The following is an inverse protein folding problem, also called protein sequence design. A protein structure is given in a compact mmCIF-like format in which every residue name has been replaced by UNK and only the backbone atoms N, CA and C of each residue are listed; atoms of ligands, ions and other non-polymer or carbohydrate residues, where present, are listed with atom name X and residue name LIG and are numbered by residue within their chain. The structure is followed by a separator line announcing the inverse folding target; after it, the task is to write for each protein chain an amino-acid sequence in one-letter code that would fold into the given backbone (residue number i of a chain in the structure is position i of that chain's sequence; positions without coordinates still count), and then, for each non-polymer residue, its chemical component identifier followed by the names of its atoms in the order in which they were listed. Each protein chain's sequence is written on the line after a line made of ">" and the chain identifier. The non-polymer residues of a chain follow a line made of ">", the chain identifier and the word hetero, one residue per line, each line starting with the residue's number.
data_IF_437652568766
#
_entry.id   IF_437652568766
#
_cell.length_a   1.000
_cell.length_b   1.000
_cell.length_c   1.000
_cell.angle_alpha   90.00
_cell.angle_beta   90.00
_cell.angle_gamma   90.00
#
_symmetry.space_group_name_H-M   'P 1'
#
loop_
_entity.id
_entity.type
_entity.pdbx_description
1 polymer ?
#
# COMPACT_ATOMS: atom_id res chain seq x y z
N UNK A 1 4.99 -6.22 8.48
CA UNK A 1 5.84 -6.63 9.32
C UNK A 1 7.36 -6.87 8.62
N UNK A 2 8.26 -6.69 9.43
CA UNK A 2 9.62 -7.21 8.07
C UNK A 2 9.36 -6.36 6.70
N UNK A 3 9.47 -5.34 6.95
CA UNK A 3 9.98 -4.37 5.23
C UNK A 3 11.21 -4.34 5.53
N UNK A 4 11.94 -4.34 4.65
CA UNK A 4 13.62 -4.23 4.14
C UNK A 4 13.76 -3.39 3.60
N UNK A 5 12.90 -2.00 3.24
CA UNK A 5 13.03 -1.23 2.85
C UNK A 5 13.45 -0.99 1.24
N UNK A 6 12.95 -2.17 0.23
CA UNK A 6 13.24 -1.88 -1.27
C UNK A 6 12.04 -2.69 -1.67
N UNK A 7 11.57 -2.49 -3.05
CA UNK A 7 10.44 -2.82 -3.65
C UNK A 7 10.77 -4.73 -3.58
N UNK A 8 9.32 -5.16 -4.08
CA UNK A 8 9.52 -6.66 -4.54
C UNK A 8 10.24 -6.90 -5.41
N UNK A 9 10.35 -6.04 -6.78
CA UNK A 9 11.35 -6.43 -8.15
C UNK A 9 12.66 -6.43 -7.41
N UNK A 10 13.17 -6.15 -6.47
CA UNK A 10 14.67 -5.41 -6.00
C UNK A 10 14.86 -6.41 -5.37
N UNK A 11 13.81 -7.25 -4.27
CA UNK A 11 13.57 -8.30 -3.47
C UNK A 11 14.13 -9.45 -4.19
N UNK A 12 13.48 -9.83 -5.44
CA UNK A 12 13.33 -10.59 -6.68
C UNK A 12 14.77 -11.00 -6.90
N UNK A 13 15.53 -9.69 -7.32
CA UNK A 13 16.92 -9.46 -8.23
C UNK A 13 18.07 -10.26 -7.02
N UNK A 14 17.79 -9.45 -6.01
CA UNK A 14 18.41 -9.88 -4.70
C UNK A 14 18.80 -11.53 -4.29
N UNK A 15 17.62 -12.39 -4.92
CA UNK A 15 17.40 -13.56 -4.63
C UNK A 15 17.30 -14.27 -3.52
N UNK A 16 17.17 -13.53 -2.61
CA UNK A 16 17.09 -13.98 -1.50
C UNK A 16 15.87 -14.97 -1.33
N UNK A 17 15.69 -15.94 0.20
CA UNK A 17 15.35 -16.89 0.37
C UNK A 17 14.22 -17.16 0.05
N UNK A 18 13.70 -15.78 1.20
CA UNK A 18 12.54 -15.47 0.99
C UNK A 18 11.64 -14.72 -0.27
N UNK A 19 12.27 -14.88 -1.50
CA UNK A 19 12.18 -14.59 -2.77
C UNK A 19 11.86 -15.69 -3.48
N UNK A 20 12.84 -16.76 -3.50
CA UNK A 20 12.70 -17.90 -3.75
C UNK A 20 11.30 -19.05 -3.49
N UNK A 21 11.00 -18.73 -2.05
CA UNK A 21 10.32 -19.58 -1.34
C UNK A 21 8.39 -18.81 -1.58
N UNK A 22 7.95 -18.04 -2.22
CA UNK A 22 7.36 -16.98 -2.95
C UNK A 22 7.63 -16.82 -4.01
N UNK A 23 8.40 -17.91 -4.95
CA UNK A 23 8.68 -17.67 -6.46
C UNK A 23 8.22 -16.46 -6.96
N UNK A 24 8.65 -15.09 -6.38
CA UNK A 24 8.82 -14.14 -6.66
C UNK A 24 7.38 -13.28 -6.73
N UNK A 25 7.03 -13.77 -6.48
CA UNK A 25 5.55 -12.86 -6.02
C UNK A 25 4.48 -12.61 -5.19
N UNK A 26 4.68 -11.00 -4.69
CA UNK A 26 4.30 -10.27 -3.18
C UNK A 26 5.23 -10.66 -2.14
N UNK A 27 6.43 -10.97 -2.57
CA UNK A 27 7.35 -11.33 -1.90
C UNK A 27 7.21 -11.04 -0.30
N UNK A 28 7.39 -9.26 -0.21
CA UNK A 28 7.08 -8.64 0.95
C UNK A 28 5.72 -8.28 1.82
N UNK A 29 4.87 -9.13 0.71
CA UNK A 29 3.35 -8.86 1.58
C UNK A 29 3.43 -10.27 2.34
N UNK A 30 3.53 -11.52 1.37
CA UNK A 30 3.58 -13.05 1.64
C UNK A 30 4.36 -13.32 3.25
N UNK A 31 6.11 -12.27 3.36
CA UNK A 31 6.24 -12.82 4.28
C UNK A 31 5.78 -12.13 5.54
N UNK A 32 4.85 -10.77 5.58
CA UNK A 32 4.69 -10.02 6.47
C UNK A 32 3.50 -11.13 7.06
N UNK A 33 2.99 -11.42 6.21
CA UNK A 33 1.94 -11.79 6.51
C UNK A 33 1.77 -13.66 7.16
N UNK A 34 2.91 -14.74 6.99
CA UNK A 34 3.33 -15.41 7.71
C UNK A 34 3.99 -15.28 8.49
N UNK A 35 4.46 -14.31 8.67
CA UNK A 35 5.83 -13.74 10.57
C UNK A 35 4.32 -13.26 11.33
N UNK A 36 3.13 -12.20 10.77
CA UNK A 36 2.68 -11.92 11.28
C UNK A 36 1.42 -12.96 11.99
N UNK A 37 1.24 -14.08 11.16
CA UNK A 37 0.69 -15.47 11.88
C UNK A 37 1.03 -16.34 12.40
N UNK A 38 2.14 -16.47 11.73
CA UNK A 38 3.45 -17.05 13.25
C UNK A 38 3.49 -16.71 15.09
N UNK A 39 3.71 -15.09 14.74
CA UNK A 39 3.20 -14.55 16.13
C UNK A 39 2.04 -14.45 16.49
N UNK A 40 1.02 -14.39 15.68
CA UNK A 40 -0.45 -14.71 16.14
C UNK A 40 -0.53 -15.70 17.18
N UNK A 41 0.08 -17.50 16.47
CA UNK A 41 -0.03 -18.30 17.05
C UNK A 41 0.64 -18.48 18.06
N UNK A 42 1.41 -18.05 18.78
CA UNK A 42 2.25 -17.53 20.25
C UNK A 42 1.25 -18.36 21.08
N UNK A 43 1.59 -18.68 22.15
CA UNK A 43 0.76 -19.24 23.04
C UNK A 43 0.67 -17.48 23.92
N UNK A 44 1.31 -16.90 24.07
CA UNK A 44 1.13 -15.23 24.56
C UNK A 44 -0.25 -14.69 24.18
N UNK A 45 -0.61 -15.26 23.00
CA UNK A 45 -2.22 -14.52 22.34
C UNK A 45 -3.19 -15.24 22.57
N UNK A 46 -3.29 -16.39 23.44
CA UNK A 46 -4.40 -17.35 23.28
C UNK A 46 -5.28 -16.36 23.08
N UNK A 47 -5.85 -15.50 24.21
CA UNK A 47 -6.66 -14.52 24.91
C UNK A 47 -7.53 -13.87 23.52
N UNK A 48 -6.37 -13.13 23.39
CA UNK A 48 -6.85 -12.37 21.54
C UNK A 48 -7.29 -12.95 20.86
N UNK A 49 -6.57 -14.29 20.50
CA UNK A 49 -7.10 -15.68 19.63
C UNK A 49 -8.71 -15.86 19.22
N UNK A 50 -8.82 -16.23 20.97
CA UNK A 50 -10.33 -16.60 21.51
C UNK A 50 -11.50 -14.99 21.45
N UNK A 51 -11.25 -14.39 21.46
CA UNK A 51 -11.70 -13.11 21.21
C UNK A 51 -12.27 -13.10 19.77
N UNK A 52 -11.27 -13.66 18.89
CA UNK A 52 -11.11 -12.91 17.18
C UNK A 52 -11.70 -14.01 16.31
N UNK A 53 -11.75 -15.56 16.78
CA UNK A 53 -12.09 -16.69 16.05
C UNK A 53 -12.11 -18.30 17.44
N UNK A 54 -12.96 -18.84 17.96
CA UNK A 54 -13.72 -19.27 18.78
C UNK A 54 -13.70 -20.44 17.68
N UNK A 55 -13.78 -21.01 16.46
CA UNK A 55 -13.72 -22.04 15.77
C UNK A 55 -12.73 -21.93 15.08
N UNK A 56 -12.52 -23.54 14.25
CA UNK A 56 -11.37 -23.30 13.13
C UNK A 56 -11.63 -22.86 12.17
N UNK A 57 -13.55 -23.07 11.70
CA UNK A 57 -14.47 -22.15 10.63
C UNK A 57 -13.78 -20.83 10.99
N UNK A 58 -14.01 -20.14 12.15
CA UNK A 58 -13.96 -19.01 11.97
C UNK A 58 -12.32 -18.30 11.94
N UNK A 59 -11.59 -19.28 12.57
CA UNK A 59 -10.21 -19.10 12.16
C UNK A 59 -9.09 -19.01 10.89
N UNK A 60 -10.17 -19.85 9.77
CA UNK A 60 -10.07 -19.99 8.75
C UNK A 60 -10.53 -19.02 7.38
N UNK A 61 -11.58 -18.79 8.00
CA UNK A 61 -12.55 -17.31 7.48
C UNK A 61 -11.63 -15.48 7.96
N UNK A 62 -11.04 -15.95 9.07
CA UNK A 62 -9.89 -14.57 9.51
C UNK A 62 -8.49 -14.83 8.78
N UNK A 63 -8.59 -15.96 8.60
CA UNK A 63 -7.00 -16.36 7.80
C UNK A 63 -7.18 -15.88 6.68
N UNK A 64 -8.43 -15.88 6.11
CA UNK A 64 -8.95 -15.85 4.27
C UNK A 64 -9.22 -14.46 4.61
N UNK A 65 -9.52 -13.78 5.49
CA UNK A 65 -10.12 -12.13 5.05
C UNK A 65 -8.45 -11.57 5.62
N UNK A 66 -7.60 -11.89 6.27
CA UNK A 66 -6.16 -11.04 6.58
C UNK A 66 -5.48 -11.48 5.35
N UNK A 67 -5.15 -12.16 4.70
CA UNK A 67 -4.83 -13.07 3.45
C UNK A 67 -4.80 -11.91 2.58
N UNK A 68 -6.22 -12.06 2.27
CA UNK A 68 -7.05 -10.93 0.82
C UNK A 68 -6.83 -9.70 1.21
N UNK A 69 -6.85 -9.29 2.36
CA UNK A 69 -6.73 -7.59 2.73
C UNK A 69 -5.17 -7.23 2.80
N UNK A 70 -4.09 -8.52 2.80
CA UNK A 70 -2.64 -7.89 2.80
C UNK A 70 -2.00 -7.94 1.26
N UNK A 71 -2.31 -9.10 1.11
CA UNK A 71 -2.42 -9.43 -0.56
C UNK A 71 -2.75 -8.11 -1.67
N UNK A 72 -3.86 -7.28 -0.94
CA UNK A 72 -4.90 -5.90 -1.65
C UNK A 72 -3.61 -4.71 -1.42
N UNK A 73 -2.35 -5.07 -0.82
CA UNK A 73 -1.39 -3.90 -0.74
C UNK A 73 -0.40 -4.03 -1.65
N UNK A 74 -0.29 -5.04 -2.02
CA UNK A 74 0.61 -5.28 -3.45
C UNK A 74 0.38 -4.44 -4.64
N UNK A 75 0.50 -3.33 -4.88
CA UNK A 75 -0.20 -2.46 -5.83
C UNK A 75 0.32 -2.22 -6.84
N UNK A 76 1.81 -3.10 -7.15
CA UNK A 76 2.54 -2.82 -8.39
C UNK A 76 2.46 -3.95 -9.24
N UNK A 77 1.64 -4.79 -9.06
CA UNK A 77 1.91 -6.58 -9.67
C UNK A 77 0.35 -6.26 -10.55
N UNK A 78 0.70 -6.01 -11.90
CA UNK A 78 -0.42 -5.92 -12.66
C UNK A 78 -1.32 -6.40 -13.23
N UNK A 79 -1.03 -8.09 -13.04
CA UNK A 79 -2.04 -9.23 -12.60
C UNK A 79 -2.98 -8.89 -11.70
N UNK A 80 -2.65 -8.55 -10.00
CA UNK A 80 -3.88 -8.09 -9.38
C UNK A 80 -4.24 -6.64 -9.47
N UNK A 81 -3.63 -5.92 -10.03
CA UNK A 81 -4.52 -4.51 -9.96
C UNK A 81 -5.58 -5.39 -11.31
N UNK A 82 -5.14 -6.04 -12.10
CA UNK A 82 -6.75 -6.66 -13.04
C UNK A 82 -7.48 -7.43 -12.56
N UNK A 83 -7.23 -8.42 -11.47
CA UNK A 83 -7.69 -8.78 -10.77
C UNK A 83 -9.00 -8.16 -10.14
N UNK A 84 -8.40 -7.49 -9.58
CA UNK A 84 -9.01 -6.30 -8.59
C UNK A 84 -10.21 -5.58 -9.15
N UNK A 85 -10.33 -4.84 -10.16
CA UNK A 85 -10.57 -3.90 -10.93
C UNK A 85 -12.23 -4.79 -11.59
N UNK A 86 -11.49 -5.77 -12.14
CA UNK A 86 -12.68 -6.98 -12.59
C UNK A 86 -13.47 -7.42 -11.19
N UNK A 87 -13.01 -7.75 -10.18
CA UNK A 87 -14.10 -7.82 -8.93
C UNK A 87 -14.55 -6.82 -8.48
N UNK A 88 -14.13 -5.62 -8.45
CA UNK A 88 -15.06 -4.01 -8.03
C UNK A 88 -15.87 -3.64 -9.27
N UNK A 89 -15.64 -4.22 -10.31
CA UNK A 89 -17.08 -3.87 -11.40
C UNK A 89 -17.89 -4.93 -11.01
N UNK A 90 -17.54 -6.00 -10.76
CA UNK A 90 -18.22 -7.18 -10.57
C UNK A 90 -19.40 -6.93 -9.14
N UNK A 91 -18.92 -6.33 -8.32
CA UNK A 91 -19.35 -5.86 -7.01
C UNK A 91 -20.46 -4.60 -7.51
N UNK A 92 -20.25 -3.69 -7.68
CA UNK A 92 -20.61 -2.62 -7.88
C UNK A 92 -21.37 -1.99 -9.28
N UNK A 93 -21.04 -2.82 -10.68
CA UNK A 93 -22.21 -2.39 -11.65
C UNK A 93 -22.79 -3.46 -11.68
N UNK A 94 -24.17 -2.94 -11.99
CA UNK A 94 -25.45 -3.39 -12.15
C UNK A 94 -25.75 -4.48 -12.96
N UNK A 95 -25.36 -5.55 -12.67
CA UNK A 95 -25.73 -6.45 -13.80
C UNK A 95 -25.83 -8.04 -12.96
N UNK A 96 -27.37 -7.92 -12.22
CA UNK A 96 -28.06 -8.66 -11.49
C UNK A 96 -27.43 -10.29 -11.83
N UNK A 97 -26.60 -10.77 -11.87
CA UNK A 97 -26.63 -12.33 -11.93
C UNK A 97 -27.07 -12.86 -10.98
N UNK A 98 -28.40 -13.81 -11.90
CA UNK A 98 -29.68 -14.02 -11.36
C UNK A 98 -29.52 -15.55 -10.87
N UNK A 99 -28.61 -16.01 -10.95
CA UNK A 99 -28.38 -17.17 -9.71
C UNK A 99 -27.25 -16.99 -8.46
N UNK A 100 -26.69 -15.61 -8.28
CA UNK A 100 -26.01 -15.85 -7.16
C UNK A 100 -26.91 -15.70 -5.23
N UNK A 101 -26.77 -16.13 -4.38
CA UNK A 101 -27.09 -16.31 -3.50
C UNK A 101 -26.68 -15.40 -2.81
N UNK A 102 -28.22 -14.12 -2.41
CA UNK A 102 -27.82 -12.85 -1.67
C UNK A 102 -27.58 -12.96 -1.23
N UNK A 103 -26.95 -13.90 -0.20
CA UNK A 103 -25.79 -13.69 1.63
C UNK A 103 -24.63 -14.16 0.55
N UNK A 104 -24.05 -14.95 -0.66
CA UNK A 104 -22.65 -14.43 -1.10
C UNK A 104 -22.47 -13.65 -1.54
N UNK A 105 -23.34 -12.62 -2.62
CA UNK A 105 -23.28 -11.79 -3.02
C UNK A 105 -22.57 -10.53 -2.00
N UNK A 106 -23.18 -10.48 -0.55
CA UNK A 106 -23.11 -9.34 0.49
C UNK A 106 -21.73 -10.00 0.78
N UNK A 107 -21.72 -10.98 0.88
CA UNK A 107 -20.09 -11.27 1.84
C UNK A 107 -18.92 -11.37 0.55
N UNK A 108 -19.44 -11.45 -0.64
CA UNK A 108 -18.20 -10.90 -1.57
C UNK A 108 -17.95 -9.34 -2.26
N UNK A 109 -19.06 -8.70 -1.58
CA UNK A 109 -19.10 -7.13 -1.37
C UNK A 109 -18.28 -6.40 -0.50
N UNK A 110 -18.45 -7.08 0.88
CA UNK A 110 -17.83 -6.74 2.02
C UNK A 110 -16.36 -7.02 2.30
N UNK A 111 -16.06 -8.03 1.20
CA UNK A 111 -14.56 -8.59 1.23
C UNK A 111 -13.92 -7.64 -0.05
N UNK A 112 -14.31 -6.97 -0.66
CA UNK A 112 -14.02 -6.47 -1.94
C UNK A 112 -13.62 -4.75 -1.21
N UNK A 113 -15.09 -4.34 -0.31
CA UNK A 113 -14.58 -3.11 0.71
C UNK A 113 -13.43 -2.76 1.42
N UNK A 114 -13.33 -4.14 2.52
CA UNK A 114 -12.24 -3.93 3.31
C UNK A 114 -10.88 -4.23 2.54
N UNK A 115 -11.17 -4.89 1.13
CA UNK A 115 -9.21 -4.66 0.45
C UNK A 115 -9.28 -3.24 -0.35
N UNK A 116 -10.23 -2.11 -0.25
CA UNK A 116 -10.49 -1.34 -1.01
C UNK A 116 -9.66 -0.34 -0.01
N UNK A 117 -10.90 -0.57 1.72
CA UNK A 117 -10.11 0.26 2.85
C UNK A 117 -8.96 0.39 3.39
N UNK A 118 -8.41 -1.04 3.22
CA UNK A 118 -7.08 -1.41 3.54
C UNK A 118 -5.97 -0.56 2.71
N UNK A 119 -6.26 -0.47 1.14
CA UNK A 119 -5.73 0.11 0.38
C UNK A 119 -5.74 1.22 0.54
N UNK A 120 -7.04 1.85 0.41
CA UNK A 120 -7.04 3.28 0.86
C UNK A 120 -6.26 3.89 1.60
N UNK A 121 -6.25 3.29 3.16
CA UNK A 121 -5.04 3.65 4.06
C UNK A 121 -4.64 3.20 4.74
N UNK A 122 -3.44 2.54 3.45
CA UNK A 122 -2.21 2.56 3.26
C UNK A 122 -1.62 3.64 2.41
N UNK A 123 -2.20 4.35 0.99
CA UNK A 123 -2.23 5.37 1.24
C UNK A 123 -2.64 6.88 1.31
N UNK A 124 -3.54 6.69 2.19
CA UNK A 124 -4.45 8.04 3.18
C UNK A 124 -3.36 9.26 2.97
N UNK A 125 -2.11 8.79 3.37
CA UNK A 125 -1.35 10.00 3.44
C UNK A 125 -1.21 11.10 2.27
N UNK A 126 -1.46 10.72 0.79
CA UNK A 126 -1.65 11.55 -0.31
C UNK A 126 -2.80 12.47 -0.61
N UNK A 127 -4.00 11.66 0.25
CA UNK A 127 -5.65 12.65 0.34
C UNK A 127 -6.04 12.75 1.47
N UNK A 128 -4.58 13.47 2.28
CA UNK A 128 -4.38 14.26 3.09
C UNK A 128 -3.91 15.39 3.26
N UNK A 129 -4.35 16.36 4.56
CA UNK A 129 -3.51 17.83 4.30
C UNK A 129 -2.08 17.66 3.52
N UNK A 130 -1.31 18.81 3.03
CA UNK A 130 -0.18 19.03 2.14
C UNK A 130 1.05 18.87 2.99
N UNK A 131 1.09 19.07 4.16
CA UNK A 131 2.08 18.89 5.11
C UNK A 131 2.16 17.64 5.82
N UNK A 132 1.09 16.70 5.85
CA UNK A 132 1.26 15.49 6.10
C UNK A 132 1.68 15.00 5.32
N UNK A 133 0.90 14.89 3.81
CA UNK A 133 1.41 14.23 2.06
C UNK A 133 2.90 14.53 2.24
N UNK A 134 3.55 15.88 2.35
CA UNK A 134 4.82 16.12 2.44
C UNK A 134 6.22 15.42 3.60
N UNK A 135 5.63 15.36 4.61
CA UNK A 135 6.17 14.41 5.47
C UNK A 135 6.56 13.10 5.55
N UNK A 136 5.28 12.35 4.71
CA UNK A 136 4.96 11.00 4.91
C UNK A 136 6.34 10.39 3.70
N UNK A 137 6.17 11.38 2.67
CA UNK A 137 6.60 11.54 0.64
C UNK A 137 8.43 11.43 1.16
N UNK A 138 8.52 12.50 1.56
CA UNK A 138 9.87 12.97 2.41
C UNK A 138 10.33 10.96 3.17
N UNK A 139 9.66 11.05 3.79
CA UNK A 139 10.01 9.55 4.38
C UNK A 139 10.44 8.28 3.64
N UNK A 140 9.51 8.34 2.17
CA UNK A 140 9.90 7.09 1.79
C UNK A 140 11.07 7.35 0.71
N UNK A 141 11.11 8.95 0.45
CA UNK A 141 12.05 9.61 -0.27
C UNK A 141 13.55 8.86 0.00
N UNK A 142 13.63 9.49 1.48
CA UNK A 142 14.81 8.59 2.56
C UNK A 142 15.08 7.22 2.42
N UNK A 143 14.17 6.85 2.61
CA UNK A 143 14.04 4.87 2.64
C UNK A 143 14.70 4.95 1.10
N UNK A 144 14.27 5.17 0.12
CA UNK A 144 15.05 4.86 -1.07
C UNK A 144 15.73 5.50 -1.59
N UNK A 145 16.70 6.67 -1.32
CA UNK A 145 17.58 6.99 -1.09
C UNK A 145 18.80 6.31 -0.54
N UNK A 146 18.62 5.84 0.57
CA UNK A 146 19.00 4.74 1.49
C UNK A 146 19.52 3.31 0.84
N UNK A 147 18.40 3.21 0.02
CA UNK A 147 18.48 1.75 -0.40
C UNK A 147 19.78 2.35 -1.62
N UNK A 148 19.53 3.19 -2.55
CA UNK A 148 20.80 3.77 -3.51
C UNK A 148 22.04 3.73 -2.97
N UNK A 149 22.32 4.65 -2.00
CA UNK A 149 23.79 5.12 -0.86
C UNK A 149 24.49 3.43 -0.82
N UNK A 150 23.15 2.42 -0.13
CA UNK A 150 23.68 1.21 0.48
C UNK A 150 24.05 0.04 -1.07
N UNK A 151 23.89 0.59 -2.47
CA UNK A 151 23.80 0.06 -3.36
C UNK A 151 23.53 -1.20 -3.80
N UNK A 152 21.40 -1.09 -3.03
CA UNK A 152 20.54 -1.76 -3.47
C UNK A 152 19.39 -1.08 -4.02
N UNK A 153 19.43 0.18 -4.59
CA UNK A 153 18.65 0.32 -5.67
C UNK A 153 20.01 0.88 -6.62
N UNK A 154 19.60 0.94 -8.13
CA UNK A 154 20.40 1.18 -9.30
C UNK A 154 20.36 2.95 -9.57
N UNK A 155 19.56 3.58 -9.31
CA UNK A 155 19.12 4.62 -9.25
C UNK A 155 18.86 5.95 -8.40
N UNK A 156 19.36 7.14 -7.87
CA UNK A 156 18.79 8.11 -6.89
C UNK A 156 17.41 8.29 -7.28
N UNK A 157 16.77 8.18 -6.68
CA UNK A 157 15.36 8.36 -6.30
C UNK A 157 15.03 9.94 -7.13
N UNK A 158 16.27 10.75 -6.73
CA UNK A 158 16.16 11.83 -7.05
C UNK A 158 15.83 12.61 -8.54
N UNK A 159 16.32 11.15 -9.52
CA UNK A 159 16.02 11.06 -11.07
C UNK A 159 14.75 11.35 -11.78
N UNK A 160 14.12 10.58 -10.68
CA UNK A 160 12.65 10.14 -11.24
C UNK A 160 11.29 10.84 -10.36
N UNK A 161 11.88 11.01 -8.87
CA UNK A 161 10.93 11.05 -7.68
C UNK A 161 9.42 11.96 -8.51
N UNK A 162 9.68 13.54 -8.60
CA UNK A 162 9.20 14.17 -9.49
C UNK A 162 8.26 13.88 -10.50
N UNK A 163 8.51 13.50 -11.61
CA UNK A 163 7.38 12.60 -12.79
C UNK A 163 6.75 11.38 -11.96
N UNK A 164 7.12 10.35 -11.15
CA UNK A 164 7.09 9.18 -10.96
C UNK A 164 5.78 10.02 -9.40
N UNK A 165 6.19 10.43 -8.75
CA UNK A 165 4.55 11.21 -8.23
C UNK A 165 3.62 11.57 -8.65
N UNK A 166 3.86 12.69 -9.85
CA UNK A 166 2.81 12.62 -10.67
C UNK A 166 2.47 11.58 -11.39
N UNK A 167 2.78 10.68 -11.63
CA UNK A 167 2.32 9.26 -12.56
C UNK A 167 1.89 8.42 -11.31
N UNK A 168 1.86 8.41 -9.99
CA UNK A 168 1.45 7.69 -9.10
C UNK A 168 0.25 8.74 -8.77
N UNK A 169 0.03 9.75 -8.51
CA UNK A 169 -1.36 11.16 -8.42
C UNK A 169 -2.17 10.12 -9.83
N UNK A 170 -1.77 10.44 -11.23
CA UNK A 170 -2.72 10.61 -12.01
C UNK A 170 -3.06 8.94 -12.23
N UNK A 171 -2.40 8.03 -12.24
CA UNK A 171 -2.98 6.73 -12.66
C UNK A 171 -3.09 5.81 -11.55
N UNK A 172 -2.94 6.18 -10.33
CA UNK A 172 -2.89 5.39 -9.29
C UNK A 172 -4.10 6.40 -7.77
N UNK A 173 -3.58 7.29 -7.27
CA UNK A 173 -4.49 7.85 -6.77
C UNK A 173 -5.69 8.63 -6.89
N UNK A 174 -5.84 9.32 -7.66
CA UNK A 174 -7.18 9.69 -8.00
C UNK A 174 -7.75 8.64 -8.40
N UNK A 175 -7.63 7.67 -9.20
CA UNK A 175 -8.97 6.84 -9.75
C UNK A 175 -8.93 5.93 -8.02
N UNK A 176 -8.10 5.73 -7.25
CA UNK A 176 -8.83 5.47 -6.24
C UNK A 176 -9.73 6.12 -5.28
N UNK A 177 -9.47 7.40 -4.87
CA UNK A 177 -10.46 8.39 -4.46
C UNK A 177 -11.26 8.25 -5.26
N UNK A 178 -11.58 8.31 -6.57
CA UNK A 178 -12.71 8.67 -7.27
C UNK A 178 -13.76 6.77 -6.79
N UNK A 179 -13.60 6.00 -7.18
CA UNK A 179 -13.76 4.52 -6.83
C UNK A 179 -14.23 4.61 -5.06
N UNK A 180 -13.91 5.21 -3.85
CA UNK A 180 -13.79 5.17 -2.72
C UNK A 180 -15.13 6.27 -2.75
N UNK A 181 -15.15 7.18 -3.25
CA UNK A 181 -16.31 8.23 -4.01
C UNK A 181 -17.52 7.10 -4.39
N UNK A 182 -17.53 7.08 -5.37
CA UNK A 182 -18.38 6.07 -6.63
C UNK A 182 -18.69 5.35 -5.48
N UNK A 183 -18.37 4.55 -4.65
CA UNK A 183 -18.90 3.20 -3.74
C UNK A 183 -20.03 3.56 -3.00
N UNK A 184 -20.59 4.89 -2.07
CA UNK A 184 -20.98 5.60 -1.66
C UNK A 184 -21.10 4.49 0.01
N UNK A 185 -20.10 3.76 0.25
CA UNK A 185 -19.73 2.94 1.16
C UNK A 185 -19.28 4.27 2.66
N UNK A 186 -18.48 4.83 1.92
CA UNK A 186 -17.71 5.92 3.21
C UNK A 186 -18.31 7.27 3.31
N UNK A 187 -19.75 7.53 2.57
CA UNK A 187 -20.73 9.10 2.75
C UNK A 187 -19.60 9.94 2.24
N UNK A 188 -19.75 11.01 3.14
CA UNK A 188 -19.00 12.30 2.76
C UNK A 188 -17.74 12.70 3.01
N UNK A 189 -17.16 11.97 3.41
CA UNK A 189 -15.60 11.91 4.14
C UNK A 189 -15.11 11.56 2.55
N UNK A 190 -16.18 10.93 2.03
CA UNK A 190 -15.09 10.34 0.53
C UNK A 190 -14.65 11.58 -0.76
N UNK A 191 -15.97 12.61 -0.62
CA UNK A 191 -15.36 13.78 -0.90
C UNK A 191 -14.66 14.40 -0.95
N UNK A 192 -14.17 14.65 0.34
CA UNK A 192 -12.70 14.91 1.19
C UNK A 192 -11.86 14.32 0.22
N UNK A 193 -11.29 13.17 0.36
CA UNK A 193 -10.30 12.12 -0.15
C UNK A 193 -10.16 12.80 -1.76
N UNK A 194 -10.82 13.00 -2.58
CA UNK A 194 -10.37 13.65 -3.77
C UNK A 194 -9.94 15.05 -4.19
N UNK A 195 -10.57 15.66 -3.43
CA UNK A 195 -10.63 16.98 -2.93
C UNK A 195 -8.93 17.07 -2.61
N UNK A 196 -8.41 16.57 -2.01
CA UNK A 196 -7.48 16.31 -1.14
C UNK A 196 -6.05 15.94 -1.84
N UNK A 197 -6.73 14.51 -3.04
CA UNK A 197 -5.49 14.50 -3.63
C UNK A 197 -5.39 14.90 -4.53
N UNK A 198 -6.40 15.91 -5.79
CA UNK A 198 -6.70 16.50 -6.40
C UNK A 198 -5.46 17.98 -6.35
N UNK A 199 -5.90 18.19 -5.34
CA UNK A 199 -4.91 19.88 -4.62
C UNK A 199 -3.41 19.44 -4.19
N UNK A 200 -3.40 17.72 -3.81
CA UNK A 200 -1.60 17.51 -3.59
C UNK A 200 -1.09 17.28 -4.80
N UNK A 201 -2.01 16.68 -5.88
CA UNK A 201 -1.30 16.52 -7.17
C UNK A 201 -1.05 18.20 -7.50
N UNK A 202 -1.81 19.07 -7.73
CA UNK A 202 -1.25 20.04 -8.43
C UNK A 202 -0.43 21.05 -7.45
N UNK A 203 -0.50 20.89 -5.89
CA UNK A 203 0.53 21.54 -5.42
C UNK A 203 2.08 21.11 -5.52
N UNK A 204 1.91 19.48 -5.86
CA UNK A 204 3.47 18.83 -6.46
C UNK A 204 3.37 19.38 -7.64
N UNK A 205 2.81 19.26 -8.54
CA UNK A 205 2.94 19.65 -10.10
C UNK A 205 3.56 21.30 -10.20
N UNK A 206 3.21 22.20 -9.10
CA UNK A 206 4.20 23.60 -9.22
C UNK A 206 4.70 23.59 -8.37
N UNK A 207 5.26 23.16 -7.22
CA UNK A 207 6.75 22.53 -6.46
C UNK A 207 7.35 21.68 -6.27
N UNK A 208 6.72 20.30 -6.82
CA UNK A 208 7.64 19.11 -6.70
C UNK A 208 8.88 19.06 -6.87
N UNK A 209 9.56 19.82 -8.14
CA UNK A 209 10.33 19.37 -8.05
C UNK A 209 11.67 20.86 -7.43
N UNK A 210 10.96 21.77 -6.80
CA UNK A 210 11.77 22.58 -5.25
C UNK A 210 11.85 21.19 -4.31
N UNK A 211 10.72 20.80 -3.83
CA UNK A 211 10.83 20.15 -2.52
C UNK A 211 11.92 18.54 -2.50
N UNK A 212 12.30 18.34 -4.01
CA UNK A 212 13.19 17.20 -4.38
C UNK A 212 14.15 18.04 -3.96
N UNK A 213 14.77 18.98 -4.68
CA UNK A 213 15.86 19.68 -3.88
C UNK A 213 15.82 19.84 -2.85
N UNK A 214 14.70 20.38 -2.11
CA UNK A 214 15.08 20.58 -0.38
C UNK A 214 15.39 19.50 0.28
N UNK A 215 14.95 17.81 -0.15
CA UNK A 215 15.17 16.70 0.29
C UNK A 215 16.72 16.67 -0.12
N UNK A 216 17.20 16.38 -1.07
CA UNK A 216 18.58 16.52 -1.20
C UNK A 216 19.41 17.37 -0.50
N UNK A 217 19.44 18.75 -0.19
CA UNK A 217 20.10 19.09 0.55
C UNK A 217 19.15 18.92 1.98
N UNK A 218 18.41 18.13 2.61
CA UNK A 218 18.81 18.02 3.79
C UNK A 218 20.15 16.28 4.02
N UNK A 219 19.85 15.33 2.60
CA UNK A 219 20.87 14.84 2.95
C UNK A 219 21.69 15.28 3.25
N UNK A 220 22.11 16.37 2.19
CA UNK A 220 23.87 16.93 2.10
C UNK A 220 24.23 16.73 3.67
N UNK A 221 23.52 17.73 4.10
CA UNK A 221 23.89 18.72 5.61
C UNK A 221 24.22 17.37 6.50
N UNK A 222 23.22 16.28 6.35
CA UNK A 222 23.01 14.82 7.48
C UNK A 222 24.35 14.15 6.98
N UNK A 223 25.06 14.26 6.25
CA UNK A 223 26.46 14.06 5.93
C UNK A 223 27.22 14.21 6.56
N UNK A 224 27.35 15.65 6.50
CA UNK A 224 28.72 16.86 6.99
C UNK A 224 28.66 16.38 8.40
N UNK A 225 27.66 16.00 9.00
CA UNK A 225 27.59 16.16 10.66
C UNK A 225 27.96 14.66 11.12
N UNK A 226 27.86 13.50 10.37
CA UNK A 226 28.44 12.32 10.26
C UNK A 226 29.73 12.09 10.22
N UNK A 227 30.63 13.07 9.37
CA UNK A 227 32.12 12.91 8.86
C UNK A 227 32.41 13.73 10.33
N UNK A 228 31.83 14.56 10.58
CA UNK A 228 32.49 15.62 11.90
C UNK A 228 32.79 14.57 13.43
N UNK A 229 31.98 13.27 13.37
CA UNK A 229 31.76 12.97 14.75
C UNK A 229 33.04 11.52 14.76
N UNK A 230 33.59 11.40 13.83
CA UNK A 230 34.84 10.31 13.54
C UNK A 230 36.09 11.07 13.43
#
# INVERSE_FOLDING_TARGET
>A
VDHSGVPNVQLVKENSKIAKFYQGRSVAEQNSVDLAWELLLDESFDDLRAAIFATDGEKARFRQLVVNSVMATDIMDPDFKAIRNARWEKAFTECPNLEEDAKQATNRKATIVIEHMIQASDVAHTMQHWHIYRKWNERLFMEMYQAFKSGRAEKSPETFWYKGELGFFDFYIIPLAMKLKDCGVFGVSSDEYLNYATRNRKEWEDRGQEVVREMMEKIGFGSMDSETMK
#
